data_IF_955452104627
#
_entry.id   IF_955452104627
#
_cell.length_a   1.000
_cell.length_b   1.000
_cell.length_c   1.000
_cell.angle_alpha   90.00
_cell.angle_beta   90.00
_cell.angle_gamma   90.00
#
_symmetry.space_group_name_H-M   'P 1'
#
loop_
_entity.id
_entity.type
_entity.pdbx_description
1 polymer ?
#
# COMPACT_ATOMS: atom_id res chain seq x y z
N UNK A 1 11.89 26.19 -2.53
CA UNK A 1 11.30 26.31 -0.83
C UNK A 1 11.44 25.03 -0.48
N UNK A 2 11.88 24.77 0.94
CA UNK A 2 12.32 23.40 1.91
C UNK A 2 10.91 23.07 2.14
N UNK A 3 9.90 22.18 1.60
CA UNK A 3 9.28 21.10 2.20
C UNK A 3 9.74 20.58 2.80
N UNK A 4 9.11 20.98 4.28
CA UNK A 4 8.86 20.54 5.63
C UNK A 4 8.02 19.26 5.15
N UNK A 5 8.59 18.23 5.58
CA UNK A 5 7.73 16.84 5.45
C UNK A 5 7.53 16.39 6.95
N UNK A 6 6.29 16.45 7.61
CA UNK A 6 6.51 15.72 8.96
C UNK A 6 5.30 14.47 9.20
N UNK A 7 6.23 13.45 8.76
CA UNK A 7 5.67 11.66 8.54
C UNK A 7 6.22 11.20 9.91
N UNK A 8 6.90 11.47 10.69
CA UNK A 8 6.68 10.71 11.68
C UNK A 8 5.61 10.62 12.13
N UNK A 9 5.11 9.00 12.48
CA UNK A 9 3.90 8.62 13.43
C UNK A 9 2.94 9.40 12.70
N UNK A 10 2.38 9.36 11.61
CA UNK A 10 1.50 9.43 10.45
C UNK A 10 0.52 8.01 10.15
N UNK A 11 -0.83 8.62 10.76
CA UNK A 11 -1.87 7.40 10.41
C UNK A 11 -1.62 6.29 9.46
N UNK A 12 -1.54 6.95 8.27
CA UNK A 12 -1.66 6.23 7.00
C UNK A 12 -0.12 5.14 6.98
N UNK A 13 1.10 5.56 7.36
CA UNK A 13 2.35 4.48 8.35
C UNK A 13 1.34 3.91 9.33
N UNK A 14 0.92 3.77 9.79
CA UNK A 14 0.49 2.39 10.57
C UNK A 14 -0.36 1.62 10.21
N UNK A 15 -0.56 1.27 8.53
CA UNK A 15 -1.20 0.20 8.36
C UNK A 15 -0.12 -0.98 8.19
N UNK A 16 -0.74 -1.99 8.33
CA UNK A 16 0.02 -3.29 8.82
C UNK A 16 -0.93 -4.67 7.77
N UNK A 17 -0.24 -5.98 7.39
CA UNK A 17 -1.04 -6.84 7.45
C UNK A 17 -2.28 -7.55 7.98
N UNK A 18 -2.60 -6.95 9.05
CA UNK A 18 -3.79 -7.66 9.64
C UNK A 18 -5.08 -6.66 9.23
N UNK A 19 -4.51 -5.75 8.50
CA UNK A 19 -5.42 -4.58 8.25
C UNK A 19 -6.47 -4.86 6.51
N UNK A 20 -5.22 -5.64 5.99
CA UNK A 20 -6.13 -5.84 4.24
C UNK A 20 -6.88 -7.16 5.06
N UNK A 21 -8.50 -6.72 4.72
CA UNK A 21 -9.68 -7.62 4.59
C UNK A 21 -9.77 -8.05 3.34
N UNK A 22 -9.59 -9.31 3.20
CA UNK A 22 -9.57 -10.33 1.65
C UNK A 22 -11.30 -10.02 1.34
N UNK A 23 -12.39 -10.28 2.03
CA UNK A 23 -13.27 -9.86 1.66
C UNK A 23 -14.01 -8.54 0.95
N UNK A 24 -13.49 -7.45 1.64
CA UNK A 24 -13.27 -6.27 1.00
C UNK A 24 -12.50 -5.86 -0.20
N UNK A 25 -11.24 -6.82 -0.12
CA UNK A 25 -10.36 -6.70 -1.55
C UNK A 25 -11.26 -7.49 -2.47
N UNK A 26 -11.63 -8.39 -2.29
CA UNK A 26 -12.67 -9.28 -3.14
C UNK A 26 -13.60 -8.67 -3.90
N UNK A 27 -13.99 -7.33 -3.61
CA UNK A 27 -15.20 -6.60 -4.20
C UNK A 27 -14.23 -5.79 -5.16
N UNK A 28 -13.65 -5.53 -5.71
CA UNK A 28 -12.69 -4.88 -6.22
C UNK A 28 -12.09 -5.39 -7.52
N UNK A 29 -12.41 -5.02 -8.75
CA UNK A 29 -11.68 -5.30 -9.70
C UNK A 29 -10.23 -5.17 -10.04
N UNK A 30 -9.55 -4.52 -9.37
CA UNK A 30 -7.75 -4.13 -9.03
C UNK A 30 -7.78 -3.10 -7.66
N UNK A 31 -6.44 -3.49 -7.66
CA UNK A 31 -5.95 -2.90 -6.73
C UNK A 31 -4.73 -1.90 -7.07
N UNK A 32 -4.74 -0.36 -6.32
CA UNK A 32 -3.59 0.11 -6.48
C UNK A 32 -2.55 0.15 -5.73
N UNK A 33 -0.88 0.41 -5.61
CA UNK A 33 -0.39 0.20 -4.44
C UNK A 33 0.65 1.16 -4.97
N UNK A 34 0.92 2.10 -3.94
CA UNK A 34 1.89 2.95 -4.52
C UNK A 34 3.63 3.24 -3.56
N UNK A 35 4.47 3.47 -4.72
CA UNK A 35 5.92 3.60 -3.87
C UNK A 35 6.26 4.08 -2.74
N UNK A 36 5.53 5.10 -1.83
CA UNK A 36 5.63 5.74 -0.68
C UNK A 36 5.46 4.66 0.13
N UNK A 37 4.31 3.39 0.28
CA UNK A 37 3.99 2.24 1.40
C UNK A 37 5.14 1.23 1.20
N UNK A 38 5.71 1.41 0.44
CA UNK A 38 6.91 0.24 0.25
C UNK A 38 8.03 1.06 1.39
N UNK A 39 8.20 2.17 2.09
CA UNK A 39 9.48 2.67 2.28
C UNK A 39 9.36 1.98 4.15
N UNK A 40 8.22 1.61 4.56
CA UNK A 40 8.42 1.00 6.03
C UNK A 40 8.45 -0.66 6.17
N UNK A 41 8.42 -1.26 6.91
CA UNK A 41 8.11 -3.08 6.66
C UNK A 41 6.89 -3.18 6.76
N UNK A 42 5.59 -2.56 7.73
CA UNK A 42 4.17 -2.86 7.86
C UNK A 42 3.59 -2.40 6.54
N UNK A 43 4.06 -1.63 6.15
CA UNK A 43 3.09 -1.39 5.07
C UNK A 43 3.87 -1.72 3.77
N UNK A 44 4.69 -2.28 3.95
CA UNK A 44 5.38 -3.68 2.86
C UNK A 44 4.77 -4.52 2.53
N UNK A 45 4.44 -5.09 3.86
CA UNK A 45 3.51 -6.17 4.24
C UNK A 45 1.92 -6.24 3.98
N UNK A 46 1.52 -5.11 4.23
CA UNK A 46 0.34 -5.06 3.86
C UNK A 46 -0.35 -5.19 2.58
N UNK A 47 1.03 -4.29 2.09
CA UNK A 47 1.00 -3.67 0.43
C UNK A 47 1.06 -5.44 -0.63
N UNK A 48 1.46 -6.17 0.13
CA UNK A 48 2.47 -7.29 -0.48
C UNK A 48 1.14 -8.49 -0.58
N UNK A 49 0.75 -8.11 0.93
CA UNK A 49 -0.48 -9.08 1.02
C UNK A 49 -2.39 -8.53 0.35
N UNK A 50 -2.77 -7.43 -0.17
CA UNK A 50 -2.82 -6.82 -1.20
C UNK A 50 -3.28 -7.43 -2.20
N UNK A 51 -1.39 -7.10 -3.16
CA UNK A 51 -1.13 -7.43 -4.33
C UNK A 51 -1.56 -9.34 -4.47
N UNK A 52 -0.73 -10.23 -3.59
CA UNK A 52 -1.10 -11.66 -3.65
C UNK A 52 -2.27 -11.93 -3.48
N UNK A 53 -3.17 -11.46 -3.00
CA UNK A 53 -4.65 -12.03 -3.06
C UNK A 53 -5.43 -11.18 -4.07
N UNK A 54 -5.25 -10.05 -4.58
CA UNK A 54 -5.47 -9.67 -5.63
C UNK A 54 -5.08 -10.66 -6.66
N UNK A 55 -3.77 -10.74 -6.84
CA UNK A 55 -3.49 -12.10 -8.06
C UNK A 55 -4.20 -13.19 -8.14
N UNK A 56 -4.31 -13.78 -7.15
CA UNK A 56 -5.21 -15.02 -6.42
C UNK A 56 -6.62 -15.06 -7.34
N UNK A 57 -7.05 -14.18 -7.07
CA UNK A 57 -8.32 -13.88 -8.02
C UNK A 57 -8.43 -13.50 -9.18
N UNK A 58 -7.22 -13.67 -9.84
CA UNK A 58 -6.93 -13.35 -11.21
C UNK A 58 -7.42 -11.66 -11.54
N UNK A 59 -7.39 -10.53 -10.55
CA UNK A 59 -8.09 -9.33 -10.61
C UNK A 59 -6.37 -8.64 -11.02
N UNK A 60 -6.33 -7.28 -11.31
CA UNK A 60 -5.58 -6.41 -11.85
C UNK A 60 -4.71 -5.69 -10.40
N UNK A 61 -3.22 -5.81 -10.40
CA UNK A 61 -2.38 -4.90 -9.72
C UNK A 61 -1.78 -3.55 -10.81
N UNK A 62 -1.91 -2.25 -9.75
CA UNK A 62 -1.90 -1.47 -10.66
C UNK A 62 -0.44 -0.63 -9.84
N UNK A 63 0.79 -0.43 -9.99
CA UNK A 63 1.87 0.22 -9.23
C UNK A 63 1.84 1.44 -10.01
N UNK A 64 1.51 2.49 -8.80
CA UNK A 64 2.19 3.58 -8.79
C UNK A 64 3.34 4.53 -8.48
N UNK A 65 4.48 4.54 -9.34
CA UNK A 65 5.68 4.93 -8.38
C UNK A 65 5.50 5.86 -7.21
N UNK A 66 4.56 6.82 -7.02
CA UNK A 66 4.53 7.50 -6.29
C UNK A 66 6.00 8.29 -5.37
N UNK A 67 6.74 8.61 -6.41
CA UNK A 67 8.50 8.63 -5.74
C UNK A 67 8.51 9.80 -5.26
N UNK A 68 9.40 9.93 -3.96
CA UNK A 68 9.49 10.73 -3.11
C UNK A 68 10.70 11.23 -3.28
N UNK A 69 11.40 11.95 -3.82
CA UNK A 69 12.85 11.94 -3.63
C UNK A 69 12.89 13.17 -2.69
N UNK A 70 13.66 12.90 -1.39
CA UNK A 70 13.72 13.27 -0.45
C UNK A 70 13.13 14.69 -0.18
#
# INVERSE_FOLDING_TARGET
>A
SPMIFYRSDCADMALAEEDIDEAFLASARSVVVTGTHFSRPNSDAAQRKAIRLMKGKGGKVIFDIDYRPN
#
